data_IF_124227826204
#
_entry.id   IF_124227826204
#
_cell.length_a   1.000
_cell.length_b   1.000
_cell.length_c   1.000
_cell.angle_alpha   90.00
_cell.angle_beta   90.00
_cell.angle_gamma   90.00
#
_symmetry.space_group_name_H-M   'P 1'
#
loop_
_entity.id
_entity.type
_entity.pdbx_description
1 polymer ?
#
# COMPACT_ATOMS: atom_id res chain seq x y z
N UNK A 1 -6.44 16.16 -11.38
CA UNK A 1 -5.78 16.81 -10.87
C UNK A 1 -4.88 17.70 -11.84
N UNK A 2 -3.99 18.74 -11.32
CA UNK A 2 -3.10 19.26 -11.49
C UNK A 2 -1.77 18.77 -12.42
N UNK A 3 -1.99 17.38 -12.93
CA UNK A 3 -0.86 16.64 -13.77
C UNK A 3 -1.34 15.98 -14.94
N UNK A 4 -3.03 15.22 -14.57
CA UNK A 4 -3.72 14.62 -15.61
C UNK A 4 -5.08 14.50 -14.69
N UNK A 5 -5.85 14.20 -15.66
CA UNK A 5 -7.35 12.94 -15.17
C UNK A 5 -6.99 11.16 -15.00
N UNK A 6 -6.10 11.32 -15.58
CA UNK A 6 -5.91 9.43 -15.40
C UNK A 6 -4.88 8.94 -14.85
N UNK A 7 -4.55 8.13 -14.64
CA UNK A 7 -3.64 7.75 -13.28
C UNK A 7 -2.32 7.47 -14.01
N UNK A 8 -2.30 7.32 -15.93
CA UNK A 8 -1.04 6.83 -16.79
C UNK A 8 -0.71 8.41 -17.10
N UNK A 9 -1.18 9.08 -17.10
CA UNK A 9 -0.90 10.80 -16.88
C UNK A 9 0.00 11.20 -16.62
N UNK A 10 1.04 10.47 -15.38
CA UNK A 10 2.34 10.60 -14.57
C UNK A 10 2.83 9.43 -14.50
N UNK A 11 3.61 9.68 -14.85
CA UNK A 11 4.78 8.37 -14.97
C UNK A 11 4.80 7.92 -13.39
N UNK A 12 4.98 6.09 -13.48
CA UNK A 12 5.35 5.68 -12.19
C UNK A 12 6.54 5.89 -11.38
N UNK A 13 7.89 6.69 -11.90
CA UNK A 13 8.74 7.30 -11.14
C UNK A 13 8.39 8.60 -10.76
N UNK A 14 7.54 9.52 -11.44
CA UNK A 14 7.66 10.48 -11.11
C UNK A 14 6.40 11.07 -9.65
N UNK A 15 5.11 10.21 -9.93
CA UNK A 15 4.26 9.66 -9.17
C UNK A 15 5.80 9.66 -7.33
N UNK A 16 6.14 8.44 -7.74
CA UNK A 16 6.63 7.68 -6.92
C UNK A 16 7.44 8.69 -5.82
N UNK A 17 8.30 10.16 -6.62
CA UNK A 17 8.73 10.72 -6.05
C UNK A 17 8.27 11.78 -5.61
N UNK A 18 7.21 12.10 -5.87
CA UNK A 18 6.38 13.18 -4.84
C UNK A 18 5.82 12.62 -3.80
N UNK A 19 5.10 11.20 -3.49
CA UNK A 19 5.02 10.77 -2.16
C UNK A 19 6.22 10.31 -1.84
N UNK A 20 7.62 9.95 -2.05
CA UNK A 20 8.30 9.77 -1.25
C UNK A 20 8.69 11.40 -0.18
N UNK A 21 9.11 11.96 -1.35
CA UNK A 21 9.52 13.40 -0.69
C UNK A 21 8.46 14.48 0.51
N UNK A 22 7.09 14.16 0.08
CA UNK A 22 6.15 14.10 0.86
C UNK A 22 6.57 12.71 2.37
N UNK A 23 6.54 11.86 2.27
CA UNK A 23 7.21 10.97 3.37
C UNK A 23 7.99 11.69 4.07
N UNK A 24 9.20 11.61 3.15
CA UNK A 24 10.35 12.33 3.96
C UNK A 24 10.35 13.57 5.33
N UNK A 25 9.61 14.63 4.21
CA UNK A 25 9.03 15.70 4.77
C UNK A 25 8.18 15.48 6.37
N UNK A 26 7.17 14.32 6.05
CA UNK A 26 6.75 14.16 7.35
C UNK A 26 7.54 13.13 8.28
N UNK A 27 8.20 11.85 8.07
CA UNK A 27 9.51 11.84 8.83
C UNK A 27 10.39 12.39 9.39
N UNK A 28 10.56 13.25 9.14
CA UNK A 28 11.90 14.53 9.81
C UNK A 28 10.49 15.77 10.68
N UNK A 29 9.76 15.82 9.65
CA UNK A 29 8.81 16.67 10.66
C UNK A 29 8.24 16.00 12.19
N UNK A 30 7.83 15.25 12.36
CA UNK A 30 6.66 14.59 12.64
C UNK A 30 7.40 12.96 13.68
N UNK A 31 7.62 12.03 13.58
CA UNK A 31 8.22 11.12 14.12
C UNK A 31 9.35 10.24 13.97
N UNK A 32 10.62 11.21 13.72
CA UNK A 32 11.98 10.67 13.37
C UNK A 32 12.45 10.86 14.93
N UNK A 33 12.26 12.03 15.64
CA UNK A 33 12.17 11.61 17.22
C UNK A 33 11.99 10.07 18.45
N UNK A 34 10.66 10.08 17.74
CA UNK A 34 9.87 8.66 18.20
C UNK A 34 10.40 7.68 17.34
N UNK A 35 10.64 7.62 16.47
CA UNK A 35 11.32 6.24 15.88
C UNK A 35 13.25 6.03 16.63
N UNK A 36 13.60 7.11 16.63
CA UNK A 36 15.10 7.07 16.84
C UNK A 36 14.77 6.61 18.70
N UNK A 37 13.93 6.82 19.01
CA UNK A 37 13.55 6.76 20.70
C UNK A 37 13.46 4.96 20.79
N UNK A 38 12.88 4.63 19.59
CA UNK A 38 12.55 2.77 19.97
C UNK A 38 11.37 3.04 19.96
N UNK A 39 10.27 4.02 19.68
CA UNK A 39 8.59 3.53 19.80
C UNK A 39 8.13 2.88 18.37
N UNK A 40 6.90 2.11 18.31
CA UNK A 40 6.58 1.32 17.55
C UNK A 40 5.66 1.84 16.45
N UNK A 41 6.13 2.12 14.89
CA UNK A 41 5.51 3.35 14.75
C UNK A 41 4.68 2.38 13.36
N UNK A 42 3.84 2.86 13.75
CA UNK A 42 2.20 1.52 12.83
C UNK A 42 2.05 3.16 11.67
N UNK A 43 2.39 2.21 10.65
CA UNK A 43 1.84 3.32 9.18
C UNK A 43 0.74 2.92 8.19
N UNK A 44 -0.58 3.45 8.61
CA UNK A 44 -1.61 3.38 7.05
C UNK A 44 -1.15 3.99 5.77
N UNK A 45 -0.78 2.97 5.23
CA UNK A 45 0.62 3.77 3.79
C UNK A 45 1.70 3.76 4.15
N UNK A 46 2.85 3.49 3.54
CA UNK A 46 4.10 3.55 3.40
C UNK A 46 4.92 3.40 1.85
N UNK A 47 6.04 3.76 1.86
CA UNK A 47 6.68 3.28 0.70
C UNK A 47 6.19 2.01 -0.60
N UNK A 48 5.67 1.43 0.00
CA UNK A 48 5.40 0.07 -0.32
C UNK A 48 3.99 0.80 -1.28
N UNK A 49 3.43 1.50 -0.84
CA UNK A 49 2.26 2.15 -1.48
C UNK A 49 2.64 2.16 -2.97
N UNK A 50 4.19 2.75 -3.22
CA UNK A 50 4.53 3.32 -4.56
C UNK A 50 4.59 2.03 -5.05
N UNK A 51 4.94 0.93 -4.59
CA UNK A 51 5.04 -0.62 -5.35
C UNK A 51 3.60 -0.72 -6.02
N UNK A 52 2.68 -0.72 -4.83
CA UNK A 52 1.33 -1.54 -5.05
C UNK A 52 0.45 -0.67 -6.31
N UNK A 53 0.68 0.47 -6.15
CA UNK A 53 0.14 1.38 -7.19
C UNK A 53 0.61 2.04 -8.34
N UNK A 54 1.76 2.29 -8.22
CA UNK A 54 3.13 3.08 -8.99
C UNK A 54 3.28 1.77 -10.32
N UNK A 55 4.04 0.32 -9.79
CA UNK A 55 4.85 0.10 -10.61
C UNK A 55 3.41 -1.22 -11.36
N UNK A 56 2.03 -0.97 -11.70
CA UNK A 56 0.87 -1.08 -11.73
C UNK A 56 0.88 -0.33 -12.75
N UNK A 57 1.70 0.19 -13.73
CA UNK A 57 1.61 1.47 -14.87
C UNK A 57 2.67 0.81 -15.81
N UNK A 58 3.63 -0.25 -15.04
CA UNK A 58 4.65 -0.37 -15.92
C UNK A 58 4.64 -1.69 -16.53
N UNK A 59 5.07 -2.06 -17.52
CA UNK A 59 5.48 -3.07 -17.92
C UNK A 59 5.78 -5.09 -16.90
N UNK A 60 5.31 -5.51 -17.14
CA UNK A 60 5.48 -6.88 -16.07
C UNK A 60 7.38 -7.09 -15.81
N UNK A 61 7.97 -6.50 -17.11
CA UNK A 61 9.40 -6.49 -17.04
C UNK A 61 10.25 -6.22 -16.65
N UNK A 62 9.25 -4.78 -15.92
CA UNK A 62 10.45 -3.40 -15.22
C UNK A 62 10.23 -3.74 -14.09
N UNK A 63 9.20 -4.47 -13.27
CA UNK A 63 8.84 -4.90 -11.99
C UNK A 63 9.93 -4.92 -11.01
N UNK A 64 10.46 -5.67 -11.31
CA UNK A 64 11.79 -5.90 -10.04
C UNK A 64 12.50 -4.79 -10.35
N UNK A 65 13.30 -4.29 -11.74
CA UNK A 65 14.14 -2.71 -11.41
C UNK A 65 13.18 -1.81 -10.96
N UNK A 66 12.23 -1.62 -10.56
CA UNK A 66 10.98 -0.54 -9.94
C UNK A 66 10.87 -0.80 -8.39
N UNK A 67 11.04 -1.65 -8.04
CA UNK A 67 11.13 -2.54 -6.81
C UNK A 67 12.59 -1.96 -6.25
N UNK A 68 13.50 -2.27 -6.91
CA UNK A 68 14.69 -1.85 -6.75
C UNK A 68 15.02 -0.56 -6.50
N UNK A 69 14.65 -0.08 -7.88
CA UNK A 69 14.76 1.50 -7.63
C UNK A 69 13.79 2.23 -6.46
N UNK A 70 12.48 1.92 -6.17
CA UNK A 70 11.76 2.19 -5.08
C UNK A 70 12.53 2.39 -3.74
N UNK A 71 13.36 1.12 -3.48
CA UNK A 71 13.96 0.61 -2.04
C UNK A 71 15.24 1.50 -2.15
N UNK A 72 16.03 1.47 -3.27
CA UNK A 72 16.88 2.66 -3.46
C UNK A 72 16.83 3.96 -2.60
N UNK A 73 16.01 4.50 -3.30
CA UNK A 73 15.68 6.27 -3.52
C UNK A 73 14.85 5.90 -1.99
N UNK A 74 13.98 5.34 -1.55
CA UNK A 74 13.27 5.86 -0.46
C UNK A 74 14.27 5.41 0.80
N UNK A 75 14.87 4.63 1.00
CA UNK A 75 15.98 3.82 1.93
C UNK A 75 16.91 4.78 1.83
N UNK A 76 17.30 4.58 0.63
CA UNK A 76 19.57 4.64 0.58
C UNK A 76 19.35 5.85 0.42
N UNK A 77 18.43 6.91 -0.17
CA UNK A 77 19.01 8.08 -1.13
C UNK A 77 18.39 9.41 -0.35
N UNK A 78 16.90 8.84 0.17
CA UNK A 78 16.34 9.53 1.52
C UNK A 78 16.46 9.25 2.56
N UNK A 79 16.80 8.34 2.84
CA UNK A 79 17.35 8.04 4.30
C UNK A 79 15.86 7.18 5.29
N UNK A 80 14.95 7.47 4.10
CA UNK A 80 14.00 6.84 5.13
C UNK A 80 13.97 5.31 6.31
N UNK A 81 13.50 5.34 7.07
CA UNK A 81 13.82 3.64 7.72
C UNK A 81 12.70 2.88 6.66
N UNK A 82 13.27 1.46 6.66
CA UNK A 82 12.69 0.45 6.35
C UNK A 82 11.87 -0.10 7.07
N UNK A 83 10.47 -0.10 6.54
CA UNK A 83 9.74 -1.02 7.30
C UNK A 83 10.30 -2.55 8.10
N UNK A 84 10.13 -2.69 9.54
CA UNK A 84 10.61 -3.94 9.81
C UNK A 84 9.32 -5.22 9.58
N UNK A 85 8.20 -5.08 9.47
CA UNK A 85 7.28 -6.08 8.55
C UNK A 85 6.19 -5.14 8.01
N UNK A 86 6.21 -5.38 6.95
CA UNK A 86 4.60 -4.94 6.05
C UNK A 86 3.23 -5.92 6.18
N UNK A 87 2.32 -5.32 6.24
CA UNK A 87 1.06 -6.51 6.62
C UNK A 87 0.27 -5.80 5.02
N UNK A 88 0.25 -6.48 3.87
CA UNK A 88 -0.84 -6.25 3.20
C UNK A 88 -2.30 -7.14 3.01
N UNK A 89 -3.17 -6.14 3.38
CA UNK A 89 -4.66 -6.53 3.46
C UNK A 89 -5.16 -7.06 1.90
N UNK A 90 -5.43 -8.31 1.74
CA UNK A 90 -5.91 -8.36 0.38
C UNK A 90 -7.10 -8.61 0.37
N UNK A 91 -7.95 -7.34 -0.63
CA UNK A 91 -9.15 -7.36 -0.78
C UNK A 91 -9.27 -7.27 -2.19
N UNK A 92 -10.33 -8.26 -2.65
CA UNK A 92 -10.79 -8.24 -4.15
C UNK A 92 -11.51 -7.11 -4.51
N UNK A 93 -11.34 -6.32 -5.62
CA UNK A 93 -11.71 -5.26 -6.22
C UNK A 93 -13.22 -5.72 -6.16
N UNK A 94 -13.93 -6.71 -6.27
CA UNK A 94 -15.39 -7.05 -6.28
C UNK A 94 -15.88 -7.04 -5.28
N UNK A 95 -15.64 -7.13 -4.13
CA UNK A 95 -15.73 -7.43 -3.04
C UNK A 95 -15.48 -5.59 -2.51
N UNK A 96 -14.44 -5.33 -2.51
CA UNK A 96 -14.21 -3.97 -1.97
C UNK A 96 -15.43 -2.82 -2.52
N UNK A 97 -15.30 -2.97 -3.77
CA UNK A 97 -16.71 -1.83 -4.47
C UNK A 97 -17.63 -2.22 -4.14
N UNK A 98 -18.27 -3.56 -3.86
CA UNK A 98 -19.63 -3.86 -2.69
C UNK A 98 -19.65 -3.16 -1.86
N UNK A 99 -18.96 -2.83 -0.77
CA UNK A 99 -18.35 -1.80 0.38
C UNK A 99 -18.06 -0.53 0.33
N UNK A 100 -17.86 0.12 -0.88
CA UNK A 100 -17.83 1.38 -0.93
C UNK A 100 -19.43 1.57 -1.67
N UNK A 101 -19.87 1.06 -2.47
CA UNK A 101 -21.24 1.22 -2.88
C UNK A 101 -22.18 1.12 -1.91
N UNK A 102 -22.25 0.28 -0.77
CA UNK A 102 -22.97 0.59 0.68
C UNK A 102 -22.40 2.01 1.47
N UNK A 103 -21.33 2.37 1.44
CA UNK A 103 -20.85 3.23 2.17
C UNK A 103 -20.95 4.41 1.35
N UNK A 104 -21.62 5.16 0.05
CA UNK A 104 -21.50 6.16 -0.72
C UNK A 104 -22.91 5.60 -0.82
N UNK A 105 -23.88 5.15 -0.18
CA UNK A 105 -25.45 4.73 -0.72
C UNK A 105 -25.77 4.37 -1.75
N UNK A 106 -24.87 4.05 -3.13
CA UNK A 106 -24.51 4.04 -4.29
C UNK A 106 -24.65 5.28 -5.00
N UNK A 107 -24.14 6.49 -4.53
CA UNK A 107 -23.79 7.66 -5.13
C UNK A 107 -22.40 7.69 -5.65
N UNK A 108 -22.02 6.62 -7.42
CA UNK A 108 -21.24 6.87 -7.40
C UNK A 108 -20.16 8.31 -8.01
N UNK A 109 -20.44 8.99 -7.79
CA UNK A 109 -20.53 10.24 -7.80
C UNK A 109 -18.99 10.77 -6.53
N UNK A 110 -19.38 9.91 -5.54
CA UNK A 110 -18.17 10.27 -4.59
C UNK A 110 -17.22 9.19 -4.41
N UNK A 111 -16.83 8.85 -5.25
CA UNK A 111 -15.86 7.44 -5.82
C UNK A 111 -14.49 8.49 -6.27
N UNK A 112 -13.83 8.28 -5.72
CA UNK A 112 -12.55 8.97 -6.23
C UNK A 112 -11.80 8.32 -7.96
N UNK A 113 -10.96 8.98 -8.54
CA UNK A 113 -10.93 8.19 -9.85
C UNK A 113 -10.26 7.06 -9.85
N UNK A 114 -9.23 6.82 -8.64
CA UNK A 114 -9.26 5.27 -8.71
C UNK A 114 -9.90 4.43 -8.48
N UNK A 115 -10.76 4.81 -7.52
CA UNK A 115 -12.22 3.71 -6.48
C UNK A 115 -13.05 3.42 -8.31
N UNK A 116 -13.18 4.35 -9.54
CA UNK A 116 -13.97 4.24 -10.32
C UNK A 116 -13.29 3.06 -11.58
N UNK A 117 -11.91 2.99 -11.36
CA UNK A 117 -11.23 2.52 -12.12
C UNK A 117 -10.91 0.51 -12.00
N UNK A 118 -11.98 0.18 -12.23
CA UNK A 118 -11.74 -2.00 -11.57
C UNK A 118 -10.91 -2.48 -12.60
N UNK A 119 -9.89 -1.38 -13.41
CA UNK A 119 -8.95 -2.44 -14.78
C UNK A 119 -7.48 -1.65 -13.57
N UNK A 120 -7.67 -0.66 -13.01
CA UNK A 120 -6.22 -0.26 -13.04
C UNK A 120 -6.17 -0.70 -11.37
N UNK A 121 -7.38 -1.18 -10.23
CA UNK A 121 -6.96 -1.64 -8.73
C UNK A 121 -7.24 -3.47 -9.44
N UNK A 122 -7.47 -4.28 -10.47
CA UNK A 122 -6.73 -5.45 -10.69
C UNK A 122 -5.39 -4.79 -11.10
N UNK A 123 -4.82 -4.69 -11.76
CA UNK A 123 -3.24 -4.52 -11.92
C UNK A 123 -2.77 -4.04 -10.59
N UNK A 124 -3.23 -3.06 -9.89
CA UNK A 124 -2.82 -2.79 -8.49
C UNK A 124 -2.70 -4.06 -7.52
N UNK A 125 -3.78 -5.00 -7.27
CA UNK A 125 -3.75 -6.00 -7.03
C UNK A 125 -2.76 -6.90 -6.73
N UNK A 126 -2.20 -7.24 -8.40
CA UNK A 126 -1.49 -7.93 -9.03
C UNK A 126 -0.03 -7.39 -9.00
N UNK A 127 0.19 -6.30 -8.58
CA UNK A 127 1.14 -5.81 -8.36
C UNK A 127 2.04 -6.18 -7.16
N UNK A 128 0.64 -5.53 -6.09
CA UNK A 128 0.31 -6.06 -4.73
C UNK A 128 1.29 -7.68 -4.37
N UNK A 129 0.35 -8.34 -4.90
CA UNK A 129 0.62 -9.74 -4.89
C UNK A 129 2.11 -9.86 -5.45
N UNK A 130 2.37 -10.01 -6.37
CA UNK A 130 3.86 -10.01 -6.64
C UNK A 130 5.24 -9.14 -5.56
N UNK A 131 4.68 -8.21 -5.32
CA UNK A 131 5.56 -7.43 -4.44
C UNK A 131 6.26 -8.12 -2.79
N UNK A 132 4.61 -8.50 -2.70
CA UNK A 132 4.32 -9.45 -1.68
C UNK A 132 5.04 -10.68 -1.44
N UNK A 133 5.20 -11.46 -2.56
CA UNK A 133 5.91 -12.69 -2.60
C UNK A 133 7.12 -11.91 -2.64
N UNK A 134 7.65 -11.20 -3.48
CA UNK A 134 9.01 -10.51 -3.68
C UNK A 134 9.96 -10.23 -2.50
N UNK A 135 9.40 -9.60 -1.68
CA UNK A 135 9.43 -8.90 -0.33
C UNK A 135 9.23 -9.49 0.91
N UNK A 136 8.54 -10.45 0.89
CA UNK A 136 8.08 -11.50 2.00
C UNK A 136 6.87 -10.61 3.24
N UNK A 137 6.07 -9.62 2.70
CA UNK A 137 4.74 -9.17 3.23
C UNK A 137 3.91 -9.89 3.65
N UNK A 138 3.48 -9.95 4.67
CA UNK A 138 2.63 -10.35 5.55
C UNK A 138 1.16 -10.73 4.67
N UNK A 139 0.63 -11.31 4.14
CA UNK A 139 -0.91 -10.90 3.50
C UNK A 139 -2.00 -11.61 3.96
N UNK A 140 -3.19 -10.55 4.49
CA UNK A 140 -4.15 -11.13 5.63
C UNK A 140 -4.95 -11.00 4.35
N UNK A 141 -6.02 -12.01 4.04
CA UNK A 141 -7.11 -12.06 2.97
C UNK A 141 -8.16 -11.67 3.90
N UNK A 142 -8.29 -11.00 3.38
CA UNK A 142 -9.68 -9.83 3.90
C UNK A 142 -11.33 -10.01 3.13
N UNK A 143 -11.15 -11.35 2.32
CA UNK A 143 -12.53 -11.69 1.97
C UNK A 143 -12.76 -13.44 1.75
N UNK A 144 -14.07 -13.53 1.60
CA UNK A 144 -14.22 -15.00 1.91
C UNK A 144 -15.21 -15.18 0.67
N UNK A 145 -15.24 -15.76 -0.49
CA UNK A 145 -15.89 -15.93 -1.70
C UNK A 145 -15.78 -14.37 -2.14
N UNK A 146 -17.59 -13.84 -2.35
CA UNK A 146 -17.68 -12.59 -2.79
C UNK A 146 -18.05 -11.73 -1.69
N UNK A 147 -17.91 -11.79 -0.63
CA UNK A 147 -18.30 -11.12 0.95
C UNK A 147 -16.80 -10.65 1.64
N UNK A 148 -16.52 -9.63 1.94
CA UNK A 148 -15.59 -9.27 2.93
C UNK A 148 -15.62 -9.70 4.63
N UNK A 149 -14.94 -10.30 5.32
CA UNK A 149 -14.79 -11.12 6.23
C UNK A 149 -15.08 -10.05 7.49
N UNK A 150 -15.62 -10.11 8.36
CA UNK A 150 -15.99 -9.76 9.89
C UNK A 150 -14.59 -8.65 10.14
N UNK A 151 -14.56 -7.35 10.87
CA UNK A 151 -13.08 -6.92 10.89
C UNK A 151 -12.59 -7.30 11.86
N UNK A 152 -13.25 -7.60 13.18
CA UNK A 152 -12.74 -9.11 13.82
C UNK A 152 -12.08 -10.06 13.86
N UNK A 153 -12.39 -10.58 12.82
CA UNK A 153 -12.11 -11.53 12.29
C UNK A 153 -10.44 -11.61 12.07
N UNK A 154 -10.61 -10.14 10.86
CA UNK A 154 -9.73 -9.86 10.42
C UNK A 154 -8.19 -9.16 11.45
N UNK A 155 -8.49 -8.39 12.02
CA UNK A 155 -7.93 -7.93 13.31
C UNK A 155 -7.46 -9.73 13.72
N UNK A 156 -7.95 -10.23 14.52
CA UNK A 156 -7.78 -11.75 14.75
C UNK A 156 -6.93 -12.31 14.38
N UNK A 157 -6.91 -12.32 12.81
CA UNK A 157 -6.26 -13.15 12.00
C UNK A 157 -4.51 -12.48 11.76
N UNK A 158 -4.70 -10.81 11.58
CA UNK A 158 -3.35 -10.17 11.82
C UNK A 158 -2.85 -10.39 13.47
N UNK A 159 -3.19 -9.87 14.16
CA UNK A 159 -2.88 -10.11 15.40
C UNK A 159 -2.28 -11.62 15.34
N UNK A 160 -2.65 -12.91 14.77
CA UNK A 160 -1.78 -13.91 15.38
C UNK A 160 -0.75 -14.81 14.15
N UNK A 161 -0.74 -13.88 13.14
CA UNK A 161 0.50 -13.90 12.15
C UNK A 161 1.68 -12.79 12.42
N UNK A 162 0.93 -11.41 13.24
CA UNK A 162 2.01 -10.55 13.90
C UNK A 162 2.65 -11.19 15.21
N UNK A 163 2.32 -11.68 15.43
CA UNK A 163 2.80 -12.38 17.23
C UNK A 163 4.09 -13.17 16.78
N UNK A 164 3.74 -13.95 15.01
CA UNK A 164 5.17 -14.51 15.10
C UNK A 164 6.31 -13.75 14.71
N UNK A 165 5.75 -12.87 13.81
CA UNK A 165 6.84 -12.03 13.50
C UNK A 165 7.81 -11.35 13.47
N UNK A 166 7.13 -10.30 14.94
CA UNK A 166 7.18 -9.22 15.16
C UNK A 166 7.61 -9.89 17.01
N UNK A 167 8.60 -10.22 17.90
CA UNK A 167 8.93 -9.98 19.56
C UNK A 167 7.86 -8.71 19.93
N UNK A 168 6.71 -8.70 19.92
CA UNK A 168 6.28 -8.12 20.45
C UNK A 168 6.55 -8.07 22.17
N UNK A 169 7.62 -7.89 22.65
CA UNK A 169 7.83 -7.35 24.08
C UNK A 169 6.47 -6.42 24.78
N UNK A 170 5.48 -6.73 24.86
CA UNK A 170 4.48 -6.08 25.50
C UNK A 170 4.69 -6.58 27.09
#
# INVERSE_FOLDING_TARGET
>A
GKFGENPEDVSAYASSSFYAVDRFASYTQFWKEDYQSGAVIVADRYSTSNIVFQMSKLPRDEWDAFIQWVQDYEYNKLGLPQPDCTVYLDMPPSVSQKLLSGRYHGDERKKDIHERNTVYLRACRESAAYAAKMLGWLVINCAEGDNAKPMEQIHRELMKELAGEINLYV
#
